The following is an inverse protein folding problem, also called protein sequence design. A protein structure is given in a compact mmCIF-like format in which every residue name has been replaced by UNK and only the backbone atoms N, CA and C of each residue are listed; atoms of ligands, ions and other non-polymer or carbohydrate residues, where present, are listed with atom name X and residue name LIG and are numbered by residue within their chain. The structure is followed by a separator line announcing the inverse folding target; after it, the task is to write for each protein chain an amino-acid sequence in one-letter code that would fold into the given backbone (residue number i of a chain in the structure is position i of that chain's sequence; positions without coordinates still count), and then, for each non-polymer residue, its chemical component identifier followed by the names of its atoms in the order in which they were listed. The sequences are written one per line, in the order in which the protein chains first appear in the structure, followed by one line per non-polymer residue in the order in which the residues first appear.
data_IF_838416104236
#
_entry.id   IF_838416104236
#
_cell.length_a   1.000
_cell.length_b   1.000
_cell.length_c   1.000
_cell.angle_alpha   90.00
_cell.angle_beta   90.00
_cell.angle_gamma   90.00
#
_symmetry.space_group_name_H-M   'P 1'
#
loop_
_entity.id
_entity.type
_entity.pdbx_description
1 polymer ?
#
# COMPACT_ATOMS: atom_id res chain seq x y z
N UNK A 1 -9.20 11.69 7.93
CA UNK A 1 -8.22 12.47 8.22
C UNK A 1 -6.64 11.75 9.06
N UNK A 2 -7.11 11.21 9.47
CA UNK A 2 -6.56 10.42 10.63
C UNK A 2 -5.53 9.07 9.95
N UNK A 3 -6.89 8.54 9.07
CA UNK A 3 -6.08 7.17 8.34
C UNK A 3 -5.13 7.25 7.32
N UNK A 4 -4.99 8.58 6.71
CA UNK A 4 -3.94 8.86 6.19
C UNK A 4 -2.70 8.79 6.08
N UNK A 5 -2.62 9.88 7.79
CA UNK A 5 -0.99 9.55 8.57
C UNK A 5 -0.51 8.48 9.03
N UNK A 6 -1.62 7.52 9.63
CA UNK A 6 -1.32 5.56 9.84
C UNK A 6 -0.89 5.35 9.11
N UNK A 7 -1.17 5.15 7.80
CA UNK A 7 -0.75 4.99 6.41
C UNK A 7 0.45 5.31 6.59
N UNK A 8 0.74 6.86 6.28
CA UNK A 8 2.22 7.24 6.38
C UNK A 8 2.81 6.57 7.41
N UNK A 9 2.79 6.55 8.58
CA UNK A 9 3.68 5.86 9.94
C UNK A 9 3.69 4.48 9.57
N UNK A 10 2.72 4.13 8.33
CA UNK A 10 3.15 2.35 8.39
C UNK A 10 4.12 2.34 7.53
N UNK A 11 4.23 3.07 6.85
CA UNK A 11 5.14 2.78 5.75
C UNK A 11 6.81 2.96 6.38
N UNK A 12 6.68 4.34 7.07
CA UNK A 12 8.15 4.65 7.50
C UNK A 12 8.50 3.27 8.79
N UNK A 13 7.64 3.14 9.35
CA UNK A 13 7.83 1.90 10.01
C UNK A 13 8.45 0.69 9.41
N UNK A 14 7.42 0.18 8.06
CA UNK A 14 7.83 -0.34 6.99
C UNK A 14 9.55 -0.49 7.12
N UNK A 15 9.56 0.25 6.17
CA UNK A 15 10.93 1.24 5.79
C UNK A 15 11.97 0.82 6.37
N UNK A 16 11.70 1.16 7.38
CA UNK A 16 12.88 1.11 8.98
C UNK A 16 13.12 -0.78 9.13
N UNK A 17 12.28 -1.72 9.13
CA UNK A 17 11.99 -2.83 9.30
C UNK A 17 12.50 -3.65 8.28
N UNK A 18 12.59 -2.86 6.96
CA UNK A 18 13.24 -3.69 5.90
C UNK A 18 14.57 -3.35 5.82
N UNK A 19 14.87 -2.01 6.78
CA UNK A 19 16.83 -1.54 6.43
C UNK A 19 16.89 -2.56 7.72
N UNK A 20 16.44 -2.77 9.04
CA UNK A 20 17.09 -3.62 9.66
C UNK A 20 17.31 -5.15 8.99
N UNK A 21 16.11 -5.81 8.46
CA UNK A 21 16.49 -7.16 7.48
C UNK A 21 17.72 -6.86 6.73
N UNK A 22 18.23 -5.92 6.35
CA UNK A 22 19.49 -5.97 5.66
C UNK A 22 20.31 -5.91 6.18
N UNK A 23 20.13 -5.20 7.51
CA UNK A 23 21.38 -4.95 8.42
C UNK A 23 21.16 -6.24 9.34
N UNK A 24 20.41 -7.23 9.13
CA UNK A 24 20.20 -8.55 10.23
C UNK A 24 21.17 -9.66 9.15
N UNK A 25 21.96 -9.41 8.28
CA UNK A 25 22.77 -10.24 7.46
C UNK A 25 21.87 -11.88 7.73
N UNK A 26 20.94 -11.69 6.92
CA UNK A 26 20.25 -13.31 6.91
C UNK A 26 19.96 -13.76 8.37
N UNK A 27 19.72 -13.27 9.43
CA UNK A 27 19.14 -13.73 10.71
C UNK A 27 20.40 -13.71 11.55
N UNK A 28 21.25 -13.49 10.95
CA UNK A 28 22.84 -13.66 11.92
C UNK A 28 22.97 -12.85 13.16
N UNK A 29 22.25 -11.63 13.00
CA UNK A 29 22.48 -10.99 14.60
C UNK A 29 20.94 -10.65 14.70
N UNK A 30 20.66 -11.30 16.04
CA UNK A 30 19.79 -11.30 17.12
C UNK A 30 19.14 -9.99 17.01
N UNK A 31 19.86 -8.98 17.47
CA UNK A 31 19.21 -7.36 17.39
C UNK A 31 18.40 -6.79 16.62
N UNK A 32 19.21 -6.85 15.25
CA UNK A 32 18.06 -6.00 14.18
C UNK A 32 17.38 -7.27 13.76
N UNK A 33 17.09 -8.33 14.13
CA UNK A 33 16.22 -9.61 13.55
C UNK A 33 15.22 -9.10 14.44
N UNK A 34 15.13 -9.16 15.82
CA UNK A 34 13.99 -9.09 16.89
C UNK A 34 13.49 -7.55 16.29
N UNK A 35 14.19 -6.38 16.50
CA UNK A 35 13.80 -5.28 15.74
C UNK A 35 12.86 -4.98 14.28
N UNK A 36 13.03 -5.59 13.34
CA UNK A 36 12.78 -5.68 12.30
C UNK A 36 11.33 -6.50 12.41
N UNK A 37 11.42 -7.58 13.02
CA UNK A 37 9.64 -8.54 13.05
C UNK A 37 8.86 -6.94 14.59
N UNK A 38 9.66 -6.32 15.03
CA UNK A 38 8.90 -5.31 15.84
C UNK A 38 7.96 -4.11 15.43
N UNK A 39 9.07 -3.92 13.95
CA UNK A 39 8.71 -2.90 13.09
C UNK A 39 7.61 -3.16 12.18
N UNK A 40 8.21 -4.05 11.81
CA UNK A 40 6.85 -5.40 10.73
C UNK A 40 5.48 -5.05 11.04
N UNK A 41 5.62 -5.53 13.06
CA UNK A 41 4.53 -5.73 13.24
C UNK A 41 3.90 -4.58 13.90
N UNK A 42 4.25 -3.52 14.01
CA UNK A 42 3.79 -2.23 14.60
C UNK A 42 3.40 -1.66 13.16
N UNK A 43 4.15 -1.97 11.67
CA UNK A 43 3.72 -0.89 10.68
C UNK A 43 2.25 -1.98 10.08
N UNK A 44 2.16 -3.12 10.44
CA UNK A 44 0.80 -4.01 9.93
C UNK A 44 0.17 -3.84 10.85
N UNK A 45 0.10 -3.03 12.26
CA UNK A 45 -0.92 -2.49 13.04
C UNK A 45 -1.36 -1.69 12.64
N UNK A 46 -0.91 -0.72 12.18
CA UNK A 46 -0.68 0.86 11.89
C UNK A 46 -1.53 0.59 10.67
N UNK A 47 -1.20 -0.33 9.72
CA UNK A 47 -2.20 -0.27 8.26
C UNK A 47 -3.45 -0.87 8.37
N UNK A 48 -3.63 -2.08 9.35
CA UNK A 48 -5.27 -2.46 10.23
C UNK A 48 -5.79 -1.59 10.92
N UNK A 49 -5.12 -0.30 10.95
CA UNK A 49 -5.89 0.75 11.59
C UNK A 49 -6.68 1.49 10.46
N UNK A 50 -5.47 1.60 9.27
CA UNK A 50 -5.59 2.89 8.33
C UNK A 50 -7.45 2.43 7.69
N UNK A 51 -6.75 0.98 7.25
CA UNK A 51 -7.81 0.33 6.07
C UNK A 51 -9.12 -0.14 6.92
N UNK A 52 -9.06 0.83 8.08
CA UNK A 52 -10.67 0.69 8.84
C UNK A 52 -11.30 2.26 8.56
N UNK A 53 -10.53 3.34 8.02
CA UNK A 53 -10.73 4.14 7.53
C UNK A 53 -10.58 4.59 6.08
N UNK A 54 -10.08 4.05 5.00
CA UNK A 54 -9.74 4.06 3.90
C UNK A 54 -10.24 2.16 2.94
N UNK A 55 -10.53 2.63 2.07
CA UNK A 55 -10.65 1.68 1.01
C UNK A 55 -9.56 0.15 1.30
N UNK A 56 -10.04 -0.66 1.60
CA UNK A 56 -8.59 -1.82 1.65
C UNK A 56 -7.69 -2.10 0.29
N UNK A 57 -7.96 -1.88 -0.98
CA UNK A 57 -7.69 -1.40 -1.99
C UNK A 57 -7.11 -0.43 -2.17
N UNK A 58 -7.50 0.67 -1.94
CA UNK A 58 -6.43 2.07 -2.11
C UNK A 58 -5.43 1.68 -0.85
N UNK A 59 -5.45 1.62 0.11
CA UNK A 59 -4.73 1.14 1.12
C UNK A 59 -3.30 0.50 1.26
N UNK A 60 -4.53 -0.90 0.32
CA UNK A 60 -2.92 -1.63 -0.07
C UNK A 60 -2.01 -1.45 -1.17
N UNK A 61 -2.66 -0.59 -2.11
CA UNK A 61 -2.03 -0.34 -3.17
C UNK A 61 -0.99 0.98 -2.83
N UNK A 62 -1.42 2.08 -1.96
CA UNK A 62 -0.28 3.15 -1.40
C UNK A 62 0.78 2.25 -0.58
N UNK A 63 0.50 1.34 0.28
CA UNK A 63 1.53 0.89 1.11
C UNK A 63 2.68 0.27 0.10
N UNK A 64 1.63 -0.66 -0.66
CA UNK A 64 2.97 -1.68 -1.67
C UNK A 64 3.72 -0.78 -2.45
N UNK A 65 2.87 0.44 -3.28
CA UNK A 65 3.79 1.51 -4.15
C UNK A 65 4.85 1.79 -3.66
N UNK A 66 3.96 2.89 -2.76
CA UNK A 66 4.92 4.03 -2.04
C UNK A 66 6.16 2.80 -1.20
N UNK A 67 5.41 1.88 -0.33
CA UNK A 67 6.52 1.11 0.23
C UNK A 67 8.30 0.77 -0.44
N UNK A 68 7.76 0.46 -2.12
CA UNK A 68 8.74 -0.59 -3.09
C UNK A 68 9.47 0.61 -3.30
N UNK A 69 8.93 1.78 -3.85
CA UNK A 69 9.34 3.25 -4.09
C UNK A 69 10.42 3.61 -3.04
N UNK A 70 9.93 3.81 -1.75
CA UNK A 70 10.88 4.10 -0.71
C UNK A 70 12.34 3.16 -0.71
N UNK A 71 11.66 2.03 -0.69
CA UNK A 71 12.79 0.60 -0.06
C UNK A 71 13.86 0.85 -1.11
N UNK A 72 13.50 0.76 -2.98
CA UNK A 72 14.27 1.13 -3.52
C UNK A 72 15.21 2.35 -3.67
N UNK A 73 15.00 3.24 -3.14
CA UNK A 73 15.58 4.60 -2.96
C UNK A 73 16.58 4.54 -2.19
N UNK A 74 15.86 3.81 -0.51
CA UNK A 74 17.26 3.66 0.43
C UNK A 74 18.00 2.38 -0.19
N UNK A 75 18.08 1.22 -1.07
CA UNK A 75 18.40 0.34 -1.90
C UNK A 75 19.69 0.26 -2.03
N UNK A 76 19.54 2.13 -3.12
CA UNK A 76 20.13 2.58 -4.13
C UNK A 76 21.34 3.09 -3.44
N UNK A 77 20.77 4.18 -2.38
CA UNK A 77 22.16 5.44 -1.27
C UNK A 77 22.39 4.91 -0.33
N UNK A 78 22.06 3.56 0.14
CA UNK A 78 22.55 2.88 1.66
C UNK A 78 23.22 1.52 1.40
N UNK A 79 22.80 0.49 0.24
CA UNK A 79 23.40 -0.19 -0.18
C UNK A 79 24.01 -0.15 -1.25
N UNK A 80 24.27 0.65 -2.19
CA UNK A 80 24.71 0.30 -3.50
C UNK A 80 24.48 -0.42 -4.50
N UNK A 81 22.70 -0.95 -4.16
CA UNK A 81 22.79 -2.06 -5.01
C UNK A 81 22.19 -1.04 -6.65
N UNK A 82 23.09 -2.30 -7.70
CA UNK A 82 23.02 -1.82 -8.92
C UNK A 82 21.48 -1.29 -9.72
N UNK A 83 21.20 -0.29 -9.97
CA UNK A 83 20.19 0.44 -10.83
C UNK A 83 20.01 0.34 -12.00
N UNK A 84 19.60 -0.82 -12.44
CA UNK A 84 19.27 -1.20 -13.77
C UNK A 84 18.09 -0.43 -14.34
N UNK A 85 18.26 -0.08 -15.33
CA UNK A 85 17.63 1.25 -16.27
C UNK A 85 15.92 0.01 -16.53
N UNK A 86 15.59 -1.02 -16.28
CA UNK A 86 14.68 -1.99 -16.06
C UNK A 86 14.05 -2.20 -15.06
N UNK A 87 14.83 -1.92 -13.79
CA UNK A 87 14.33 -1.77 -12.14
C UNK A 87 13.41 -0.88 -12.47
N UNK A 88 14.21 0.55 -12.56
CA UNK A 88 13.62 1.88 -12.69
C UNK A 88 11.85 1.78 -13.28
N UNK A 89 12.20 1.41 -14.39
CA UNK A 89 11.02 0.82 -15.57
C UNK A 89 9.80 0.02 -14.72
N UNK A 90 10.29 -1.12 -14.56
CA UNK A 90 9.09 -1.94 -13.66
C UNK A 90 8.82 -0.79 -12.31
N UNK A 91 9.52 0.04 -10.97
CA UNK A 91 8.94 0.83 -10.06
C UNK A 91 8.03 1.83 -10.72
N UNK A 92 8.61 2.02 -12.23
CA UNK A 92 7.91 3.21 -12.53
C UNK A 92 5.91 2.79 -13.04
N UNK A 93 6.05 1.32 -13.93
CA UNK A 93 4.87 1.17 -13.94
C UNK A 93 4.01 0.61 -12.86
N UNK A 94 4.96 0.10 -11.81
CA UNK A 94 4.24 0.00 -10.05
C UNK A 94 3.35 1.32 -10.16
N UNK A 95 3.99 2.19 -10.00
CA UNK A 95 2.83 3.75 -9.57
C UNK A 95 2.24 3.76 -10.37
N UNK A 96 2.55 3.74 -12.24
CA UNK A 96 0.94 3.87 -12.35
C UNK A 96 -0.09 3.02 -12.48
N UNK A 97 0.33 1.56 -12.08
CA UNK A 97 -1.42 0.88 -11.92
C UNK A 97 -1.45 1.35 -10.50
N UNK A 98 -0.83 1.66 -9.48
CA UNK A 98 -1.58 2.15 -8.29
C UNK A 98 -1.79 3.44 -8.67
N UNK A 99 -1.36 4.38 -9.36
CA UNK A 99 -2.79 5.54 -9.58
C UNK A 99 -3.78 5.28 -10.21
N UNK A 100 -3.82 3.97 -11.27
CA UNK A 100 -4.55 4.18 -12.21
C UNK A 100 -5.88 3.42 -11.16
N UNK A 101 -5.77 2.24 -10.17
CA UNK A 101 -6.13 2.25 -9.02
C UNK A 101 -7.56 2.92 -8.29
N UNK A 102 -6.30 4.10 -7.66
CA UNK A 102 -7.16 5.34 -7.11
C UNK A 102 -7.89 5.86 -8.05
N UNK A 103 -7.50 6.33 -8.89
CA UNK A 103 -8.66 7.00 -10.06
C UNK A 103 -10.02 6.19 -10.14
N UNK A 104 -9.78 4.61 -10.39
CA UNK A 104 -10.74 3.93 -10.59
C UNK A 104 -11.43 3.27 -9.39
N UNK A 105 -11.21 3.53 -8.29
CA UNK A 105 -12.18 3.81 -7.27
C UNK A 105 -12.68 4.98 -7.00
N UNK A 106 -12.06 6.42 -7.24
CA UNK A 106 -12.82 7.50 -7.85
C UNK A 106 -14.07 7.23 -8.50
N UNK A 107 -13.78 6.74 -9.60
CA UNK A 107 -14.57 6.82 -10.72
C UNK A 107 -15.96 5.59 -10.00
N UNK A 108 -15.60 4.88 -9.50
CA UNK A 108 -16.54 3.94 -9.09
C UNK A 108 -17.70 4.69 -7.98
N UNK A 109 -17.28 5.44 -7.25
CA UNK A 109 -18.54 6.65 -6.21
C UNK A 109 -19.47 7.06 -7.00
N UNK A 110 -19.54 6.61 -8.27
CA UNK A 110 -21.20 6.82 -9.26
C UNK A 110 -21.96 6.01 -8.83
N UNK A 111 -23.02 6.17 -8.00
CA UNK A 111 -24.49 5.19 -7.93
C UNK A 111 -25.06 4.77 -9.24
N UNK A 112 -24.68 3.15 -9.22
CA UNK A 112 -25.31 2.67 -10.23
C UNK A 112 -26.91 2.82 -10.11
N UNK A 113 -27.21 3.92 -10.35
CA UNK A 113 -28.98 4.09 -10.21
C UNK A 113 -29.26 4.41 -11.53
N UNK A 114 -29.56 3.15 -12.29
CA UNK A 114 -31.02 3.15 -13.35
C UNK A 114 -30.93 1.81 -13.45
N UNK A 115 -32.00 1.22 -13.23
CA UNK A 115 -32.49 0.02 -14.03
C UNK A 115 -33.64 -1.11 -13.73
N UNK A 116 -33.86 -0.99 -12.12
CA UNK A 116 -34.28 -2.15 -11.67
C UNK A 116 -34.90 -1.77 -10.50
N UNK A 117 -36.51 -1.24 -10.67
CA UNK A 117 -37.22 -0.90 -9.57
C UNK A 117 -38.96 -0.88 -10.48
N UNK A 118 -38.87 -0.17 -11.56
CA UNK A 118 -39.79 0.66 -11.80
C UNK A 118 -40.98 -0.37 -12.68
N UNK A 119 -40.59 -1.21 -13.47
CA UNK A 119 -41.18 -2.78 -13.83
C UNK A 119 -42.39 -3.50 -13.15
N UNK A 120 -41.62 -4.15 -11.82
CA UNK A 120 -42.63 -4.52 -10.76
C UNK A 120 -43.68 -3.99 -10.20
N UNK A 121 -43.97 -2.27 -10.09
CA UNK A 121 -44.59 -1.73 -9.63
C UNK A 121 -46.37 -1.22 -10.72
N UNK A 122 -45.86 -1.47 -12.15
CA UNK A 122 -46.99 -1.26 -13.08
C UNK A 122 -47.91 -2.54 -13.24
N UNK A 123 -47.01 -3.85 -13.22
CA UNK A 123 -47.61 -5.35 -13.29
C UNK A 123 -48.83 -5.24 -11.92
N UNK A 124 -48.20 -4.98 -10.71
CA UNK A 124 -49.15 -5.22 -9.29
C UNK A 124 -50.65 -4.27 -9.68
N UNK A 125 -50.79 -3.57 -10.13
CA UNK A 125 -51.79 -2.30 -10.04
C UNK A 125 -52.54 -2.46 -11.49
N UNK A 126 -52.63 -3.55 -12.42
CA UNK A 126 -53.11 -4.00 -14.07
C UNK A 126 -54.50 -5.09 -13.39
#
# INVERSE_FOLDING_TARGET
MRGWLLLLVAIVLELSGTVALKYSDGFSRLLPSILMFVLYLLSFSALNLAVKTIDVSIAYAVWSGLGTLLISIVGFMWFQEHVTPFKVLSIAIIIIGVICLNLANSAASKPVEAGADSQEQQVLMK
#
